data_IF_971156979581
#
_entry.id   IF_971156979581
#
_cell.length_a   1.000
_cell.length_b   1.000
_cell.length_c   1.000
_cell.angle_alpha   90.00
_cell.angle_beta   90.00
_cell.angle_gamma   90.00
#
_symmetry.space_group_name_H-M   'P 1'
#
loop_
_entity.id
_entity.type
_entity.pdbx_description
1 polymer ?
#
# COMPACT_ATOMS: atom_id res chain seq x y z
N UNK A 1 -5.57 14.69 29.28
CA UNK A 1 -6.24 14.21 28.84
C UNK A 1 -7.41 13.94 27.83
N UNK A 2 -7.38 14.10 25.96
CA UNK A 2 -8.45 14.38 25.16
C UNK A 2 -9.61 13.77 25.56
N UNK A 3 -10.96 13.70 25.26
CA UNK A 3 -12.50 13.43 25.42
C UNK A 3 -12.55 12.76 24.50
N UNK A 4 -12.72 10.99 24.05
CA UNK A 4 -12.69 10.11 23.39
C UNK A 4 -13.83 10.56 21.79
N UNK A 5 -14.99 11.33 23.03
CA UNK A 5 -15.30 11.71 21.64
C UNK A 5 -15.47 13.29 21.16
N UNK A 6 -14.27 13.54 20.91
CA UNK A 6 -13.82 15.14 20.01
C UNK A 6 -13.95 14.86 18.46
N UNK A 7 -15.57 15.44 18.05
CA UNK A 7 -16.15 15.15 17.12
C UNK A 7 -14.73 15.99 16.09
N UNK A 8 -14.08 17.30 16.62
CA UNK A 8 -12.90 17.72 15.66
C UNK A 8 -11.69 16.87 15.76
N UNK A 9 -11.47 16.15 16.40
CA UNK A 9 -10.07 15.61 16.55
C UNK A 9 -10.56 14.33 15.37
N UNK A 10 -11.53 13.84 15.74
CA UNK A 10 -11.53 12.41 14.33
C UNK A 10 -11.81 13.02 13.04
N UNK A 11 -12.45 14.56 12.76
CA UNK A 11 -12.29 14.89 11.59
C UNK A 11 -10.78 15.19 10.71
N UNK A 12 -10.05 16.28 11.64
CA UNK A 12 -8.62 16.48 11.67
C UNK A 12 -8.24 15.12 11.42
N UNK A 13 -8.01 13.88 11.75
CA UNK A 13 -7.93 12.42 10.97
C UNK A 13 -7.77 12.31 9.76
N UNK A 14 -9.38 11.97 9.65
CA UNK A 14 -9.80 12.00 8.75
C UNK A 14 -9.15 12.54 7.33
N UNK A 15 -9.06 13.87 7.84
CA UNK A 15 -8.79 14.85 6.55
C UNK A 15 -7.01 14.61 6.42
N UNK A 16 -6.57 14.41 7.25
CA UNK A 16 -5.19 13.90 7.40
C UNK A 16 -4.80 12.22 6.76
N UNK A 17 -5.95 11.67 6.41
CA UNK A 17 -5.90 10.21 6.11
C UNK A 17 -6.16 10.56 4.43
N UNK A 18 -6.79 11.07 4.02
CA UNK A 18 -7.67 11.52 3.13
C UNK A 18 -6.33 12.43 2.27
N UNK A 19 -5.59 13.28 2.60
CA UNK A 19 -4.40 13.92 1.94
C UNK A 19 -3.11 12.96 1.95
N UNK A 20 -2.95 12.18 3.11
CA UNK A 20 -2.00 11.29 3.03
C UNK A 20 -2.19 10.14 1.84
N UNK A 21 -3.46 9.23 1.75
CA UNK A 21 -4.31 8.46 0.58
C UNK A 21 -3.69 9.32 -0.88
N UNK A 22 -4.18 10.52 -0.67
CA UNK A 22 -3.88 10.87 -2.32
C UNK A 22 -2.11 11.47 -2.38
N UNK A 23 -1.60 11.92 -1.79
CA UNK A 23 -0.30 11.61 -1.79
C UNK A 23 0.04 10.55 -2.41
N UNK A 24 0.07 9.40 -1.61
CA UNK A 24 0.82 8.00 -2.42
C UNK A 24 0.07 7.88 -3.09
N UNK A 25 -1.21 8.01 -3.53
CA UNK A 25 -1.47 7.71 -4.99
C UNK A 25 -1.16 8.20 -6.26
N UNK A 26 -1.18 9.58 -5.71
CA UNK A 26 0.30 10.56 -6.95
C UNK A 26 1.54 9.88 -7.11
N UNK A 27 2.05 9.50 -6.36
CA UNK A 27 3.25 8.91 -6.01
C UNK A 27 3.32 7.34 -6.92
N UNK A 28 2.32 6.64 -6.21
CA UNK A 28 2.05 5.29 -6.97
C UNK A 28 1.81 5.10 -8.80
N UNK A 29 1.05 6.63 -9.11
CA UNK A 29 0.60 6.73 -10.72
C UNK A 29 2.23 6.25 -11.76
N UNK A 30 2.91 7.27 -11.27
CA UNK A 30 4.29 7.61 -12.02
C UNK A 30 5.12 6.23 -11.67
N UNK A 31 4.91 5.55 -10.05
CA UNK A 31 5.51 4.56 -10.22
C UNK A 31 5.41 2.77 -11.16
N UNK A 32 3.93 3.53 -11.13
CA UNK A 32 3.32 2.01 -11.88
C UNK A 32 3.91 2.21 -13.69
N UNK A 33 3.33 3.48 -13.75
CA UNK A 33 3.65 4.29 -15.43
C UNK A 33 5.40 3.83 -15.64
N UNK A 34 6.13 4.30 -14.77
CA UNK A 34 7.36 3.75 -15.46
C UNK A 34 7.92 2.38 -15.14
N UNK A 35 7.49 1.44 -14.02
CA UNK A 35 7.81 0.33 -13.84
C UNK A 35 6.94 -0.59 -14.64
N UNK A 36 5.89 0.04 -15.51
CA UNK A 36 5.06 -0.98 -17.03
C UNK A 36 5.91 -0.53 -17.73
N UNK A 37 6.19 0.53 -18.08
CA UNK A 37 7.23 0.81 -19.55
C UNK A 37 7.98 0.37 -19.26
N UNK A 38 9.15 0.03 -18.16
CA UNK A 38 10.57 -0.98 -17.89
C UNK A 38 9.71 -2.29 -18.34
N UNK A 39 8.78 -3.12 -17.57
CA UNK A 39 8.87 -4.17 -17.81
C UNK A 39 8.23 -4.36 -19.41
N UNK A 40 7.55 -3.61 -20.37
CA UNK A 40 7.58 -3.96 -22.02
C UNK A 40 8.64 -3.58 -22.71
N UNK A 41 9.65 -2.86 -22.21
CA UNK A 41 11.32 -2.76 -22.53
C UNK A 41 12.21 -4.30 -22.42
N UNK A 42 11.84 -4.34 -21.66
CA UNK A 42 12.46 -5.95 -21.12
C UNK A 42 11.57 -7.56 -21.32
N UNK A 43 10.47 -7.10 -21.40
CA UNK A 43 9.46 -8.08 -21.76
C UNK A 43 10.48 -9.41 -22.88
N UNK A 44 10.60 -9.32 -23.46
CA UNK A 44 11.63 -10.00 -24.25
C UNK A 44 13.09 -10.81 -23.93
N UNK A 45 14.08 -10.31 -23.01
CA UNK A 45 15.75 -10.68 -22.84
C UNK A 45 15.77 -11.18 -21.41
N UNK A 46 14.66 -11.06 -20.19
CA UNK A 46 14.67 -11.35 -19.48
C UNK A 46 13.79 -11.93 -18.72
N UNK A 47 13.14 -13.11 -19.11
CA UNK A 47 11.82 -13.74 -19.15
C UNK A 47 11.92 -14.67 -17.60
N UNK A 48 13.01 -14.40 -16.78
CA UNK A 48 13.32 -15.24 -15.70
C UNK A 48 12.31 -15.40 -14.71
N UNK A 49 12.00 -16.22 -13.76
CA UNK A 49 11.35 -16.66 -12.40
C UNK A 49 10.97 -14.67 -11.63
N UNK A 50 12.59 -13.73 -11.88
CA UNK A 50 12.28 -13.02 -10.87
C UNK A 50 11.73 -11.74 -11.33
N UNK A 51 11.46 -11.66 -12.44
CA UNK A 51 10.55 -10.60 -13.00
C UNK A 51 9.15 -11.00 -12.41
N UNK A 52 8.59 -12.36 -12.54
CA UNK A 52 7.53 -12.66 -12.33
C UNK A 52 7.16 -12.50 -10.49
N UNK A 53 8.13 -13.11 -9.74
CA UNK A 53 8.35 -12.39 -8.58
C UNK A 53 7.93 -10.65 -8.15
N UNK A 54 8.65 -10.49 -8.89
CA UNK A 54 8.80 -8.80 -8.91
C UNK A 54 7.37 -8.13 -9.24
N UNK A 55 7.04 -8.52 -9.91
CA UNK A 55 5.30 -8.11 -10.76
C UNK A 55 4.48 -8.56 -9.39
N UNK A 56 4.70 -10.04 -8.92
CA UNK A 56 3.86 -10.58 -7.79
C UNK A 56 3.58 -9.33 -6.50
N UNK A 57 4.99 -8.74 -6.15
CA UNK A 57 4.89 -8.11 -5.11
C UNK A 57 4.16 -6.55 -5.61
N UNK A 58 4.14 -6.16 -6.93
CA UNK A 58 3.50 -4.98 -7.05
C UNK A 58 2.14 -5.10 -7.37
N UNK A 59 1.81 -6.49 -7.44
CA UNK A 59 0.24 -6.48 -7.74
C UNK A 59 0.23 -6.43 -5.76
N UNK A 60 0.84 -7.03 -4.68
CA UNK A 60 0.11 -6.73 -3.49
C UNK A 60 0.36 -5.82 -2.64
N UNK A 61 0.88 -5.14 -3.59
CA UNK A 61 1.27 -3.55 -3.08
C UNK A 61 -0.05 -2.81 -3.56
N UNK A 62 -0.25 -2.57 -4.51
CA UNK A 62 -1.14 -2.19 -5.63
C UNK A 62 -2.76 -2.46 -4.50
N UNK A 63 -2.80 -4.20 -4.05
CA UNK A 63 -3.42 -4.64 -3.90
C UNK A 63 -3.94 -4.08 -2.06
N UNK A 64 -2.73 -4.06 -1.69
CA UNK A 64 -2.42 -3.01 -0.42
C UNK A 64 -3.27 -1.91 -0.49
N UNK A 65 -2.57 -0.93 -0.95
CA UNK A 65 -3.30 0.37 -1.77
C UNK A 65 -4.67 0.71 -1.70
N UNK A 66 -5.22 -0.23 -2.82
CA UNK A 66 -6.54 -0.16 -2.37
C UNK A 66 -7.68 -0.70 -1.41
N UNK A 67 -7.00 -1.77 -0.50
CA UNK A 67 -7.55 -1.83 0.91
C UNK A 67 -7.34 -0.64 1.94
N UNK A 68 -6.77 0.31 1.23
CA UNK A 68 -6.17 1.29 2.12
C UNK A 68 -7.54 2.19 1.80
N UNK A 69 -8.07 2.48 0.65
CA UNK A 69 -8.90 2.94 0.16
C UNK A 69 -10.10 3.08 0.88
N UNK A 70 -10.25 1.45 0.70
CA UNK A 70 -11.49 0.96 0.99
C UNK A 70 -12.02 1.16 2.98
N UNK A 71 -10.39 0.80 3.67
CA UNK A 71 -10.74 1.20 4.97
C UNK A 71 -11.03 2.70 5.26
N UNK A 72 -10.36 3.63 4.38
CA UNK A 72 -10.65 5.33 4.76
C UNK A 72 -11.92 5.55 4.33
N UNK A 73 -12.83 5.26 2.85
CA UNK A 73 -13.92 5.19 2.65
C UNK A 73 -14.98 4.40 4.16
N UNK A 74 -14.75 3.89 5.18
CA UNK A 74 -15.24 3.19 6.18
C UNK A 74 -15.55 4.23 7.21
N UNK A 75 -14.34 4.17 7.58
CA UNK A 75 -13.86 4.88 8.53
C UNK A 75 -14.33 6.51 8.23
N UNK A 76 -14.62 7.00 7.45
CA UNK A 76 -15.63 8.51 6.83
C UNK A 76 -16.97 7.73 6.91
N UNK A 77 -17.55 6.62 6.48
CA UNK A 77 -18.85 5.83 7.27
C UNK A 77 -19.29 5.81 8.40
N UNK A 78 -18.28 6.07 9.43
CA UNK A 78 -18.41 5.57 10.62
C UNK A 78 -18.95 4.14 11.33
N UNK A 79 -18.77 3.39 10.25
CA UNK A 79 -18.86 1.94 10.26
C UNK A 79 -17.62 1.36 10.26
N UNK A 80 -16.66 1.59 11.56
CA UNK A 80 -15.88 0.63 11.79
C UNK A 80 -15.84 -0.48 13.09
N UNK A 81 -15.91 -1.83 12.21
CA UNK A 81 -16.23 -3.14 13.02
C UNK A 81 -14.83 -3.51 13.09
N UNK A 82 -13.66 -3.41 12.87
CA UNK A 82 -12.59 -3.67 12.77
C UNK A 82 -11.74 -3.48 14.21
N UNK A 83 -11.24 -4.75 14.62
CA UNK A 83 -10.51 -4.30 16.40
C UNK A 83 -9.14 -4.10 15.95
N UNK A 84 -8.61 -2.99 17.06
CA UNK A 84 -7.37 -2.43 17.12
C UNK A 84 -6.57 -3.24 16.56
N UNK A 85 -6.23 -4.57 16.77
CA UNK A 85 -5.33 -5.35 17.11
C UNK A 85 -5.15 -5.45 15.24
N UNK A 86 -6.69 -5.53 14.60
CA UNK A 86 -6.50 -6.12 13.31
C UNK A 86 -5.91 -4.64 12.27
N UNK A 87 -5.80 -3.61 13.12
CA UNK A 87 -5.53 -2.06 12.33
C UNK A 87 -3.79 -2.37 12.30
N UNK A 88 -3.00 -2.66 13.54
CA UNK A 88 -1.76 -3.24 14.45
C UNK A 88 -1.23 -3.73 13.14
N UNK A 89 -1.81 -5.20 13.13
CA UNK A 89 -1.19 -6.32 12.10
C UNK A 89 -1.31 -5.66 10.33
N UNK A 90 -2.58 -4.87 10.17
CA UNK A 90 -2.21 -4.33 8.88
C UNK A 90 -1.50 -3.28 8.79
N UNK A 91 -1.06 -2.72 9.59
CA UNK A 91 0.10 -1.20 9.29
C UNK A 91 1.60 -1.90 9.44
N UNK A 92 0.85 -3.80 10.07
CA UNK A 92 2.76 -4.14 10.07
C UNK A 92 3.08 -4.63 8.34
N UNK A 93 1.69 -4.96 7.41
CA UNK A 93 1.84 -5.37 6.23
C UNK A 93 2.64 -5.29 5.13
N UNK A 94 3.06 -3.15 5.04
CA UNK A 94 3.69 -2.75 4.32
C UNK A 94 5.20 -3.14 4.74
N UNK A 95 5.83 -3.06 6.23
CA UNK A 95 6.87 -3.49 6.51
C UNK A 95 7.30 -5.05 6.03
N UNK A 96 6.56 -6.21 6.03
CA UNK A 96 6.59 -7.09 5.46
C UNK A 96 6.82 -6.86 4.11
N UNK A 97 6.03 -6.36 3.40
CA UNK A 97 6.16 -6.14 2.13
C UNK A 97 7.33 -5.39 1.57
N UNK A 98 8.19 -4.52 2.22
CA UNK A 98 9.34 -3.77 1.84
C UNK A 98 10.29 -5.02 2.26
N UNK A 99 10.14 -5.59 3.68
CA UNK A 99 11.25 -6.66 3.38
C UNK A 99 11.20 -7.88 2.58
N UNK A 100 10.22 -8.57 1.96
CA UNK A 100 10.15 -9.28 0.58
C UNK A 100 10.65 -8.71 -0.22
N UNK A 101 10.74 -7.92 -0.93
CA UNK A 101 11.03 -6.70 -1.97
C UNK A 101 12.23 -6.59 -1.68
N UNK A 102 12.71 -6.32 -1.06
CA UNK A 102 14.82 -6.32 -0.15
C UNK A 102 14.95 -7.22 -0.48
N UNK A 103 14.72 -8.53 -0.33
CA UNK A 103 15.13 -9.79 0.19
C UNK A 103 14.97 -10.19 -1.60
N UNK A 104 13.84 -9.75 -2.41
CA UNK A 104 13.86 -10.22 -3.67
C UNK A 104 15.11 -9.50 -4.72
N UNK A 105 15.18 -8.32 -4.13
CA UNK A 105 16.35 -7.05 -4.85
C UNK A 105 17.94 -7.84 -4.43
N UNK A 106 17.85 -8.08 -3.26
CA UNK A 106 19.07 -8.61 -3.22
C UNK A 106 19.61 -9.73 -3.27
N UNK A 107 18.52 -11.01 -3.22
CA UNK A 107 19.27 -11.84 -3.36
C UNK A 107 19.22 -12.96 -4.76
N UNK A 108 18.11 -11.78 -5.40
CA UNK A 108 17.90 -12.22 -6.96
C UNK A 108 17.64 -14.07 -7.13
N UNK A 109 16.98 -14.77 -6.96
CA UNK A 109 16.94 -16.00 -6.32
C UNK A 109 16.96 -17.00 -7.55
N UNK A 110 16.85 -15.99 -8.55
CA UNK A 110 16.97 -16.77 -10.17
C UNK A 110 17.31 -15.40 -10.96
#
# INVERSE_FOLDING_TARGET
MVPADSHAERERLLLMARKLYRFSSLLMIPALGLGLWLWIGYWGTYAGGWLHAKLFLVVLAVGYHHMCRALLRRFEQFNNQRSHLWFRVFNEVPVLLLIAVVVLVVVKPF
#
